data_IF_058866086079
#
_entry.id   IF_058866086079
#
_cell.length_a   1.000
_cell.length_b   1.000
_cell.length_c   1.000
_cell.angle_alpha   90.00
_cell.angle_beta   90.00
_cell.angle_gamma   90.00
#
_symmetry.space_group_name_H-M   'P 1'
#
loop_
_entity.id
_entity.type
_entity.pdbx_description
1 polymer ?
#
# COMPACT_ATOMS: atom_id res chain seq x y z
N UNK A 1 -9.24 -30.63 18.55
CA UNK A 1 -10.09 -29.46 18.26
C UNK A 1 -9.11 -28.38 18.16
N UNK A 2 -8.37 -27.88 17.02
CA UNK A 2 -7.53 -26.58 17.34
C UNK A 2 -8.40 -25.78 17.25
N UNK A 3 -9.11 -25.15 18.43
CA UNK A 3 -9.44 -23.43 18.75
C UNK A 3 -8.74 -22.97 17.35
N UNK A 4 -9.98 -22.49 16.37
CA UNK A 4 -9.90 -21.56 15.40
C UNK A 4 -9.00 -20.78 15.96
N UNK A 5 -8.33 -19.67 15.32
CA UNK A 5 -7.76 -18.56 15.49
C UNK A 5 -8.36 -17.52 15.05
N UNK A 6 -9.79 -17.09 16.39
CA UNK A 6 -10.82 -16.45 16.33
C UNK A 6 -10.14 -14.79 15.95
N UNK A 7 -9.49 -14.53 14.75
CA UNK A 7 -9.37 -13.35 14.05
C UNK A 7 -10.40 -12.70 13.91
N UNK A 8 -10.84 -11.51 14.96
CA UNK A 8 -12.15 -10.73 14.91
C UNK A 8 -12.36 -9.38 13.47
N UNK A 9 -13.38 -10.05 12.46
CA UNK A 9 -13.28 -9.21 11.61
C UNK A 9 -12.93 -7.64 11.44
N UNK A 10 -13.42 -7.27 12.87
CA UNK A 10 -12.92 -6.07 13.28
C UNK A 10 -11.74 -5.25 13.01
N UNK A 11 -11.14 -6.34 14.14
CA UNK A 11 -9.42 -5.72 13.98
C UNK A 11 -8.65 -6.05 12.60
N UNK A 12 -9.08 -7.09 11.78
CA UNK A 12 -8.45 -7.14 9.97
C UNK A 12 -8.68 -5.76 9.97
N UNK A 13 -10.39 -5.15 9.50
CA UNK A 13 -10.38 -4.00 8.62
C UNK A 13 -9.94 -2.74 9.50
N UNK A 14 -9.82 -2.75 11.13
CA UNK A 14 -9.42 -1.48 11.89
C UNK A 14 -7.47 -1.55 11.65
N UNK A 15 -6.87 -2.88 11.23
CA UNK A 15 -5.75 -2.65 10.72
C UNK A 15 -5.13 -2.45 9.81
N UNK A 16 -6.13 -2.43 8.50
CA UNK A 16 -6.03 -1.97 6.94
C UNK A 16 -6.07 -1.05 6.50
N UNK A 17 -6.50 0.10 7.32
CA UNK A 17 -6.57 1.88 7.56
C UNK A 17 -5.47 2.07 7.96
N UNK A 18 -4.23 1.65 8.31
CA UNK A 18 -3.18 2.66 8.43
C UNK A 18 -1.79 2.01 7.66
N UNK A 19 -2.34 0.53 7.03
CA UNK A 19 -1.83 0.37 6.21
C UNK A 19 -2.04 0.83 4.73
N UNK A 20 -3.52 1.66 3.93
CA UNK A 20 -3.46 1.97 3.21
C UNK A 20 -3.02 3.50 3.47
N UNK A 21 -3.08 4.07 4.55
CA UNK A 21 -2.36 4.96 4.91
C UNK A 21 -0.85 5.12 4.71
N UNK A 22 -0.49 4.48 4.76
CA UNK A 22 1.00 4.01 4.29
C UNK A 22 1.05 3.77 3.20
N UNK A 23 0.22 3.17 2.25
CA UNK A 23 0.53 2.98 0.67
C UNK A 23 0.48 3.83 0.08
N UNK A 24 -0.76 5.47 0.39
CA UNK A 24 -0.58 6.37 0.05
C UNK A 24 0.45 7.35 0.30
N UNK A 25 0.77 7.36 1.36
CA UNK A 25 2.12 8.07 1.71
C UNK A 25 3.11 7.62 0.58
N UNK A 26 3.44 6.58 0.74
CA UNK A 26 4.61 5.96 -0.42
C UNK A 26 4.10 6.42 -1.90
N UNK A 27 2.52 6.23 -2.02
CA UNK A 27 2.25 6.95 -3.45
C UNK A 27 2.13 8.51 -3.62
N UNK A 28 2.33 9.09 -2.67
CA UNK A 28 2.63 10.27 -2.90
C UNK A 28 4.19 11.02 -2.59
N UNK A 29 4.87 10.35 -1.71
CA UNK A 29 6.18 9.98 -2.29
C UNK A 29 6.85 9.99 -3.49
N UNK A 30 6.40 8.80 -4.36
CA UNK A 30 6.71 8.53 -5.58
C UNK A 30 6.55 9.56 -6.36
N UNK A 31 5.10 10.58 -6.17
CA UNK A 31 5.00 11.17 -7.26
C UNK A 31 5.67 12.63 -7.23
N UNK A 32 5.96 13.18 -5.52
CA UNK A 32 6.71 14.19 -5.25
C UNK A 32 8.36 14.02 -6.00
N UNK A 33 8.94 12.51 -5.75
CA UNK A 33 10.19 12.05 -6.47
C UNK A 33 10.26 12.40 -7.91
N UNK A 34 9.14 11.96 -8.33
CA UNK A 34 8.91 11.90 -9.89
C UNK A 34 8.73 13.33 -10.52
N UNK A 35 8.55 14.13 -9.56
CA UNK A 35 8.26 15.46 -10.39
C UNK A 35 9.34 16.47 -9.79
N UNK A 36 10.05 16.19 -9.19
CA UNK A 36 11.28 16.67 -8.32
C UNK A 36 12.72 16.73 -9.95
N UNK A 37 13.08 17.94 -10.06
CA UNK A 37 13.82 18.48 -11.35
C UNK A 37 15.19 19.36 -10.97
N UNK A 38 16.06 18.73 -11.25
CA UNK A 38 16.83 19.81 -10.98
C UNK A 38 17.41 20.85 -12.55
N UNK A 39 17.19 21.91 -12.88
CA UNK A 39 17.44 23.03 -14.13
C UNK A 39 18.75 22.99 -14.00
N UNK A 40 19.51 23.17 -15.21
CA UNK A 40 20.80 23.24 -15.25
C UNK A 40 21.30 24.24 -15.36
N UNK A 41 20.14 25.40 -15.84
CA UNK A 41 20.59 26.59 -16.26
C UNK A 41 19.88 27.32 -14.49
N UNK A 42 19.68 26.67 -13.71
CA UNK A 42 19.17 27.06 -12.24
C UNK A 42 19.93 26.98 -11.60
N UNK A 43 20.82 26.33 -11.66
CA UNK A 43 22.32 25.94 -10.72
C UNK A 43 23.40 26.73 -11.32
N UNK A 44 23.69 27.68 -12.30
CA UNK A 44 24.43 28.80 -12.57
C UNK A 44 25.93 28.33 -13.44
N UNK A 45 26.79 28.99 -13.29
CA UNK A 45 28.24 28.67 -13.62
C UNK A 45 28.80 27.21 -13.36
N UNK A 46 27.65 26.24 -12.90
CA UNK A 46 28.85 25.21 -12.03
C UNK A 46 29.01 24.05 -13.19
N UNK A 47 30.51 23.74 -12.77
CA UNK A 47 31.13 23.14 -13.92
C UNK A 47 30.22 21.55 -14.00
N UNK A 48 30.03 20.78 -14.74
CA UNK A 48 29.09 19.69 -14.82
C UNK A 48 27.72 19.73 -14.57
N UNK A 49 27.25 20.93 -14.23
CA UNK A 49 25.56 21.08 -13.94
C UNK A 49 24.36 20.50 -14.40
N UNK A 50 24.77 19.90 -15.91
CA UNK A 50 24.54 19.49 -17.03
C UNK A 50 24.15 17.23 -16.12
N UNK A 51 25.79 17.58 -15.90
CA UNK A 51 26.02 15.92 -15.31
C UNK A 51 24.86 15.69 -13.92
N UNK A 52 25.04 17.06 -13.40
CA UNK A 52 24.42 16.62 -11.96
C UNK A 52 22.99 16.60 -12.26
N UNK A 53 22.25 17.73 -13.13
CA UNK A 53 20.76 17.56 -13.39
C UNK A 53 20.10 15.96 -13.86
N UNK A 54 21.44 15.31 -14.93
CA UNK A 54 21.00 13.74 -15.33
C UNK A 54 21.54 12.71 -14.21
N UNK A 55 22.05 12.66 -13.36
CA UNK A 55 22.28 11.86 -12.46
C UNK A 55 21.40 12.15 -11.25
N UNK A 56 20.97 13.43 -10.63
CA UNK A 56 19.39 13.56 -9.81
C UNK A 56 17.92 12.89 -10.65
N UNK A 57 18.08 13.07 -12.55
CA UNK A 57 17.02 12.37 -12.96
C UNK A 57 16.61 10.87 -12.71
N UNK A 58 18.30 10.14 -13.30
CA UNK A 58 18.29 8.99 -12.97
C UNK A 58 17.92 8.73 -11.07
N UNK A 59 18.22 9.28 -10.50
CA UNK A 59 18.17 8.77 -8.78
C UNK A 59 16.74 9.07 -9.02
N UNK A 60 16.27 10.26 -9.28
CA UNK A 60 14.12 10.32 -8.80
C UNK A 60 13.77 9.67 -9.35
N UNK A 61 13.71 8.76 -11.11
CA UNK A 61 13.09 8.05 -11.64
C UNK A 61 13.13 6.78 -10.89
N UNK A 62 13.99 5.97 -10.52
CA UNK A 62 14.63 5.34 -9.90
C UNK A 62 13.59 4.84 -8.59
N UNK A 63 14.06 5.66 -7.73
CA UNK A 63 13.41 5.76 -6.08
C UNK A 63 12.07 6.22 -6.82
N UNK A 64 11.67 6.69 -7.11
CA UNK A 64 10.08 6.95 -7.52
C UNK A 64 9.33 5.97 -8.34
N UNK A 65 10.23 5.26 -9.28
CA UNK A 65 9.63 3.73 -9.69
C UNK A 65 9.51 2.81 -8.33
N UNK A 66 10.29 2.82 -7.38
CA UNK A 66 10.46 1.71 -6.23
C UNK A 66 9.25 2.15 -5.19
N UNK A 67 9.42 3.10 -5.01
CA UNK A 67 8.13 4.25 -4.21
C UNK A 67 6.75 3.42 -4.41
N UNK A 68 6.44 3.81 -5.70
CA UNK A 68 5.55 3.27 -6.27
C UNK A 68 4.80 1.87 -6.41
N UNK A 69 6.42 1.28 -6.34
CA UNK A 69 5.89 -0.16 -6.34
C UNK A 69 5.86 -0.63 -4.85
N UNK A 70 6.23 -0.09 -4.13
CA UNK A 70 5.83 -0.16 -2.75
C UNK A 70 4.74 0.37 -2.08
N UNK A 71 4.18 0.90 -2.96
CA UNK A 71 2.60 1.55 -2.60
C UNK A 71 1.82 0.48 -2.90
N UNK A 72 1.99 -0.29 -4.22
CA UNK A 72 0.66 -0.89 -4.57
C UNK A 72 0.97 -2.03 -3.74
N UNK A 73 2.23 -2.67 -3.88
CA UNK A 73 2.32 -4.30 -2.81
C UNK A 73 1.59 -3.79 -1.19
N UNK A 74 1.61 -2.76 -0.75
CA UNK A 74 0.89 -2.25 0.50
C UNK A 74 -0.19 -2.33 0.48
N UNK A 75 -1.09 -1.20 -0.67
CA UNK A 75 -1.71 -1.49 -0.98
C UNK A 75 -2.97 -3.15 -0.91
N UNK A 76 -2.32 -3.41 -1.76
CA UNK A 76 -2.83 -4.79 -1.86
C UNK A 76 -2.73 -6.17 -0.80
N UNK A 77 -1.59 -5.85 -0.11
CA UNK A 77 -1.84 -5.96 1.67
C UNK A 77 -2.82 -5.38 2.39
N UNK A 78 -3.14 -4.43 2.28
CA UNK A 78 -4.72 -4.01 3.57
C UNK A 78 -5.87 -4.52 2.67
N UNK A 79 -5.76 -4.42 1.31
CA UNK A 79 -6.85 -5.29 0.40
C UNK A 79 -6.95 -6.73 1.00
N UNK A 80 -6.11 -7.49 1.03
CA UNK A 80 -6.23 -8.73 1.96
C UNK A 80 -6.22 -8.82 2.97
N UNK A 81 -5.89 -8.19 3.72
CA UNK A 81 -6.64 -7.88 4.98
C UNK A 81 -8.23 -7.68 5.10
N UNK A 82 -8.63 -6.72 4.46
CA UNK A 82 -10.62 -6.26 4.07
C UNK A 82 -11.03 -7.73 3.61
N UNK A 83 -10.39 -8.22 2.44
CA UNK A 83 -11.22 -9.80 1.98
C UNK A 83 -11.51 -10.18 2.85
N UNK A 84 -10.37 -10.88 3.64
CA UNK A 84 -9.93 -11.81 4.76
C UNK A 84 -11.14 -11.87 5.67
N UNK A 85 -11.43 -10.23 6.17
CA UNK A 85 -12.32 -10.34 7.16
C UNK A 85 -13.94 -10.43 6.64
N UNK A 86 -14.08 -10.01 5.44
CA UNK A 86 -15.49 -10.19 4.64
C UNK A 86 -15.58 -12.16 4.56
N UNK A 87 -14.50 -12.36 4.17
CA UNK A 87 -14.66 -13.96 3.83
C UNK A 87 -15.08 -14.55 5.19
N UNK A 88 -14.43 -13.97 6.01
CA UNK A 88 -14.79 -14.46 8.18
C UNK A 88 -16.06 -14.26 8.05
N UNK A 89 -16.87 -12.74 7.51
CA UNK A 89 -18.06 -12.76 7.90
C UNK A 89 -19.32 -13.60 7.27
N UNK A 90 -19.02 -13.81 5.96
CA UNK A 90 -19.32 -15.04 5.07
C UNK A 90 -19.37 -16.01 5.73
N UNK A 91 -18.96 -16.81 5.90
CA UNK A 91 -18.54 -18.20 6.62
C UNK A 91 -19.02 -18.00 7.90
N UNK A 92 -18.97 -17.52 8.81
CA UNK A 92 -20.09 -17.37 10.49
C UNK A 92 -21.03 -17.00 9.99
N UNK A 93 -21.80 -16.54 8.88
CA UNK A 93 -22.95 -15.74 8.63
C UNK A 93 -23.57 -17.84 8.13
N UNK A 94 -22.78 -18.24 7.23
CA UNK A 94 -23.34 -19.18 6.29
C UNK A 94 -23.16 -20.09 7.51
N UNK A 95 -22.61 -20.86 8.49
CA UNK A 95 -22.37 -21.45 9.44
C UNK A 95 -23.92 -21.26 10.38
N UNK A 96 -23.82 -20.19 10.99
CA UNK A 96 -25.39 -19.86 11.51
C UNK A 96 -26.57 -20.15 11.02
N UNK A 97 -26.63 -20.05 9.75
CA UNK A 97 -27.32 -20.29 9.32
C UNK A 97 -28.06 -21.66 8.72
N UNK A 98 -27.19 -22.45 8.66
CA UNK A 98 -26.97 -23.77 8.58
C UNK A 98 -27.15 -24.74 10.33
N UNK A 99 -27.25 -24.52 11.24
CA UNK A 99 -27.62 -24.53 12.35
C UNK A 99 -29.09 -24.37 12.90
N UNK A 100 -28.83 -22.91 12.41
CA UNK A 100 -30.96 -22.78 12.12
C UNK A 100 -31.35 -23.56 11.60
N UNK A 101 -30.99 -24.02 9.88
CA UNK A 101 -31.80 -24.84 9.53
C UNK A 101 -31.82 -26.30 10.29
N UNK A 102 -30.57 -26.61 10.53
CA UNK A 102 -30.64 -28.14 11.03
C UNK A 102 -31.51 -28.13 12.90
N UNK A 103 -31.53 -27.31 13.29
CA UNK A 103 -32.52 -27.12 14.21
C UNK A 103 -34.13 -26.94 13.80
N UNK A 104 -34.65 -27.13 12.97
CA UNK A 104 -35.83 -26.73 12.58
C UNK A 104 -36.55 -28.30 11.82
#
# INVERSE_FOLDING_TARGET
MPDGYQVDPGTLRSASRPVYECADALGDAAALLSAAQLVPSALGEVPAAAELASAFDRFAAAHGEDLGHGSAWVNDAAEGLVTSAEDYERRDHDAAADVTAAGS
#
